data_IF_828094681725
#
_entry.id   IF_828094681725
#
_cell.length_a   1.000
_cell.length_b   1.000
_cell.length_c   1.000
_cell.angle_alpha   90.00
_cell.angle_beta   90.00
_cell.angle_gamma   90.00
#
_symmetry.space_group_name_H-M   'P 1'
#
loop_
_entity.id
_entity.type
_entity.pdbx_description
1 polymer ?
#
# COMPACT_ATOMS: atom_id res chain seq x y z
N UNK A 1 0.04 7.92 0.53
CA UNK A 1 -0.42 6.90 0.16
C UNK A 1 -0.30 6.30 -1.07
N UNK A 2 -0.83 5.49 -1.82
CA UNK A 2 -0.82 4.73 -3.32
C UNK A 2 -2.09 4.24 -3.58
N UNK A 3 -1.76 3.99 -4.66
CA UNK A 3 -3.29 3.31 -5.73
C UNK A 3 -2.52 1.70 -6.67
N UNK A 4 -3.35 1.11 -6.85
CA UNK A 4 -3.41 0.08 -7.17
C UNK A 4 -3.64 0.31 -9.14
N UNK A 5 -3.35 -1.01 -9.58
CA UNK A 5 -3.84 -0.71 -10.84
C UNK A 5 -5.72 -0.54 -11.12
N UNK A 6 -6.48 -0.76 -10.44
CA UNK A 6 -7.88 -0.79 -10.60
C UNK A 6 -8.20 0.80 -9.89
N UNK A 7 -7.09 1.68 -9.40
CA UNK A 7 -7.61 2.75 -9.08
C UNK A 7 -7.82 2.87 -7.82
N UNK A 8 -7.70 2.16 -6.70
CA UNK A 8 -7.73 1.96 -5.16
C UNK A 8 -6.89 2.61 -4.71
N UNK A 9 -7.05 3.37 -3.63
CA UNK A 9 -5.96 4.01 -2.88
C UNK A 9 -5.85 3.09 -1.85
N UNK A 10 -4.63 3.51 -0.92
CA UNK A 10 -4.24 2.51 -0.25
C UNK A 10 -3.69 3.89 0.84
N UNK A 11 -3.85 4.22 1.85
CA UNK A 11 -4.14 5.28 3.07
C UNK A 11 -3.51 4.68 4.07
N UNK A 12 -2.21 5.30 4.31
CA UNK A 12 -2.12 5.05 5.70
C UNK A 12 -2.44 5.74 6.93
N UNK A 13 -3.24 5.01 8.02
CA UNK A 13 -4.19 5.88 8.86
C UNK A 13 -3.00 6.05 10.05
N UNK A 14 -2.83 7.55 10.42
CA UNK A 14 -1.44 7.82 11.63
C UNK A 14 -2.40 7.93 12.94
N UNK A 15 -1.75 7.06 13.61
CA UNK A 15 -2.80 6.94 15.30
C UNK A 15 -3.48 5.46 15.34
N UNK A 16 -4.00 5.45 14.29
CA UNK A 16 -5.18 4.70 14.15
C UNK A 16 -4.29 3.10 14.08
N UNK A 17 -3.24 3.20 13.51
CA UNK A 17 -2.11 1.87 12.93
C UNK A 17 -3.09 0.83 12.12
N UNK A 18 -3.68 1.66 10.99
CA UNK A 18 -4.01 0.81 9.91
C UNK A 18 -3.69 1.63 8.21
N UNK A 19 -4.10 0.46 7.51
CA UNK A 19 -4.13 1.03 6.22
C UNK A 19 -5.59 0.76 5.25
N UNK A 20 -6.58 2.10 5.27
CA UNK A 20 -7.74 1.85 4.82
C UNK A 20 -7.15 2.22 2.91
N UNK A 21 -8.32 0.53 2.50
CA UNK A 21 -8.60 0.90 0.69
C UNK A 21 -9.61 1.47 0.28
N UNK A 22 -9.60 2.36 -0.44
CA UNK A 22 -11.17 2.63 -1.02
C UNK A 22 -10.93 2.74 -2.30
N UNK A 23 -11.85 2.24 -2.56
CA UNK A 23 -12.24 2.68 -4.33
C UNK A 23 -12.57 3.66 -4.55
N UNK A 24 -12.41 3.29 -6.44
CA UNK A 24 -12.34 5.30 -7.09
C UNK A 24 -13.77 5.71 -6.73
N UNK A 25 -14.80 5.03 -6.60
CA UNK A 25 -15.99 6.02 -5.89
C UNK A 25 -16.05 6.69 -4.52
N UNK A 26 -14.63 6.30 -3.76
CA UNK A 26 -15.06 6.80 -2.66
C UNK A 26 -15.30 6.07 -1.09
N UNK A 27 -15.24 4.91 -1.58
CA UNK A 27 -16.00 3.54 -0.48
C UNK A 27 -14.68 3.03 -0.02
N UNK A 28 -14.90 2.52 1.31
CA UNK A 28 -14.28 1.98 2.05
C UNK A 28 -14.11 0.84 2.09
N UNK A 29 -13.11 -0.29 1.33
CA UNK A 29 -13.58 -1.70 0.85
C UNK A 29 -12.83 -2.69 2.08
N UNK A 30 -11.80 -2.03 2.34
CA UNK A 30 -11.12 -2.82 3.05
C UNK A 30 -10.27 -2.25 4.44
N UNK A 31 -10.00 -2.36 5.80
CA UNK A 31 -9.09 -1.64 6.27
C UNK A 31 -8.10 -2.66 7.05
N UNK A 32 -6.81 -3.26 6.69
CA UNK A 32 -5.53 -3.51 7.34
C UNK A 32 -5.15 -2.91 8.35
N UNK A 33 -5.24 -4.00 9.73
CA UNK A 33 -4.55 -3.79 10.17
C UNK A 33 -3.35 -3.51 10.87
N UNK A 34 -2.29 -3.07 11.18
CA UNK A 34 -0.72 -3.20 11.52
C UNK A 34 -0.45 -3.15 12.92
N UNK A 35 0.59 -3.79 13.45
CA UNK A 35 1.00 -4.13 14.63
C UNK A 35 1.58 -2.66 15.13
N UNK A 36 1.97 -1.74 14.54
CA UNK A 36 1.98 -0.39 15.48
C UNK A 36 1.03 0.86 14.81
N UNK A 37 0.92 1.91 15.51
CA UNK A 37 0.09 2.71 15.25
C UNK A 37 0.76 4.06 14.64
N UNK A 38 1.79 4.09 14.08
CA UNK A 38 2.10 5.22 13.14
C UNK A 38 2.52 4.69 12.12
N UNK A 39 1.64 4.54 11.19
CA UNK A 39 2.63 4.11 9.75
C UNK A 39 2.76 5.21 9.20
N UNK A 40 3.84 5.72 8.29
CA UNK A 40 4.20 6.79 7.68
C UNK A 40 3.73 6.25 6.22
N UNK A 41 4.65 5.69 5.37
CA UNK A 41 4.79 5.76 4.36
C UNK A 41 4.47 3.98 3.72
N UNK A 42 3.80 4.08 2.25
CA UNK A 42 3.56 2.45 2.02
C UNK A 42 4.37 2.69 0.23
N UNK A 43 4.24 1.62 -0.26
CA UNK A 43 4.94 1.26 -1.73
C UNK A 43 4.51 -0.16 -2.00
N UNK A 44 4.12 -0.02 -2.65
CA UNK A 44 3.89 -1.96 -3.78
C UNK A 44 5.34 -2.12 -4.31
N UNK A 45 5.79 -3.66 -4.10
CA UNK A 45 6.75 -4.24 -4.69
C UNK A 45 6.95 -5.78 -4.44
N UNK A 46 7.84 -6.38 -4.47
CA UNK A 46 7.58 -7.81 -4.72
C UNK A 46 8.11 -8.65 -6.05
N UNK A 47 8.30 -10.15 -6.14
CA UNK A 47 8.65 -10.11 -7.65
C UNK A 47 6.81 -10.01 -8.64
N UNK A 48 5.72 -9.54 -8.13
CA UNK A 48 4.29 -9.90 -8.68
C UNK A 48 3.85 -8.17 -8.74
N UNK A 49 4.26 -7.21 -7.71
CA UNK A 49 3.82 -6.21 -7.15
C UNK A 49 2.98 -5.97 -6.63
N UNK A 50 2.44 -7.51 -6.19
CA UNK A 50 1.26 -7.39 -5.15
C UNK A 50 1.63 -7.63 -3.29
N UNK A 51 2.85 -6.91 -3.21
CA UNK A 51 3.81 -7.26 -1.50
C UNK A 51 3.35 -5.78 -1.35
N UNK A 52 2.74 -4.96 -0.50
CA UNK A 52 2.91 -3.86 0.30
C UNK A 52 3.68 -3.83 1.44
N UNK A 53 4.59 -2.97 1.40
CA UNK A 53 5.44 -2.14 2.41
C UNK A 53 5.42 -1.02 2.89
N UNK A 54 4.89 -1.38 4.44
CA UNK A 54 4.42 0.08 5.29
C UNK A 54 5.55 0.34 6.01
N UNK A 55 6.50 1.62 6.33
CA UNK A 55 6.96 1.96 7.17
C UNK A 55 6.48 2.30 8.26
N UNK A 56 6.74 1.96 9.20
CA UNK A 56 5.70 1.93 10.61
C UNK A 56 6.65 2.84 12.03
N UNK A 57 6.68 3.68 12.41
CA UNK A 57 7.49 4.16 13.01
C UNK A 57 7.49 4.36 14.78
N UNK A 58 6.55 3.74 15.18
CA UNK A 58 6.27 3.67 16.40
C UNK A 58 7.00 2.56 17.28
N UNK A 59 7.22 1.54 16.09
CA UNK A 59 8.25 0.26 16.77
C UNK A 59 9.47 -0.16 15.58
N UNK A 60 9.77 1.39 14.75
CA UNK A 60 10.76 1.53 13.90
C UNK A 60 10.96 0.10 12.93
N UNK A 61 9.78 -0.40 12.03
CA UNK A 61 10.01 -1.54 11.56
C UNK A 61 9.08 -1.07 10.26
N UNK A 62 9.62 -2.23 9.38
CA UNK A 62 9.01 -2.16 8.25
C UNK A 62 7.86 -3.77 8.07
N UNK A 63 6.65 -2.98 7.76
CA UNK A 63 5.38 -4.06 7.86
C UNK A 63 4.76 -4.37 6.14
N UNK A 64 4.72 -5.73 6.04
CA UNK A 64 4.38 -6.35 4.92
C UNK A 64 2.97 -7.35 4.94
N UNK A 65 2.51 -6.83 3.72
CA UNK A 65 1.23 -7.33 3.81
C UNK A 65 0.97 -7.75 2.05
N UNK A 66 -0.21 -9.16 1.89
CA UNK A 66 0.03 -9.31 0.11
C UNK A 66 -1.63 -8.76 -0.27
N UNK A 67 -1.83 -8.15 -1.49
CA UNK A 67 -2.78 -7.65 -1.81
C UNK A 67 -3.54 -8.30 -3.44
N UNK A 68 -4.30 -8.75 -4.02
CA UNK A 68 -4.91 -8.97 -4.74
C UNK A 68 -4.36 -8.25 -6.50
N UNK A 69 -4.22 -7.31 -6.27
CA UNK A 69 -3.25 -6.47 -7.32
C UNK A 69 -2.47 -5.68 -7.26
N UNK A 70 -1.38 -5.61 -8.28
CA UNK A 70 -0.04 -4.74 -8.07
C UNK A 70 -0.18 -3.00 -7.80
N UNK A 71 0.49 -2.75 -7.47
CA UNK A 71 0.63 -1.29 -7.50
C UNK A 71 0.82 -0.14 -8.56
N UNK A 72 0.16 0.50 -9.16
CA UNK A 72 -0.05 1.47 -9.96
C UNK A 72 1.55 1.96 -11.15
N UNK A 73 2.18 2.35 -9.63
CA UNK A 73 3.51 2.89 -10.08
C UNK A 73 4.37 1.61 -10.38
N UNK A 74 4.45 0.50 -9.75
CA UNK A 74 4.90 -0.47 -9.55
C UNK A 74 4.60 -1.45 -11.02
N UNK A 75 3.46 -1.11 -11.35
CA UNK A 75 3.01 -1.47 -12.90
C UNK A 75 3.89 -0.70 -14.30
N UNK A 76 3.58 0.62 -14.11
CA UNK A 76 4.26 1.39 -14.81
C UNK A 76 5.72 1.22 -15.06
N UNK A 77 6.42 1.14 -13.68
CA UNK A 77 7.95 0.68 -13.75
C UNK A 77 8.33 -0.32 -14.50
N UNK A 78 7.57 -1.15 -13.86
CA UNK A 78 7.26 -2.68 -14.55
C UNK A 78 7.81 -2.75 -16.40
N UNK A 79 6.80 -2.09 -16.92
CA UNK A 79 6.52 -1.68 -18.16
C UNK A 79 6.71 -0.58 -18.90
N UNK A 80 8.06 -0.11 -18.12
CA UNK A 80 8.57 1.09 -18.99
C UNK A 80 9.34 0.62 -19.90
N UNK A 81 9.32 1.39 -20.95
CA UNK A 81 10.87 0.50 -22.07
C UNK A 81 12.09 0.73 -21.31
N UNK A 82 13.06 -0.30 -22.28
CA UNK A 82 14.60 -0.29 -21.06
C UNK A 82 15.11 0.64 -22.33
N UNK A 83 15.96 1.74 -21.11
CA UNK A 83 16.72 2.60 -21.80
C UNK A 83 18.07 2.16 -21.98
#
# INVERSE_FOLDING_TARGET
>A
MRCDVDGNLYITRYGKGTVAVVNPTGELIREIELPGKRPSNICFGGPDGRTVYVTEVEHTQLVQFRTDRPGLEWQRWKNAPAK
#
